data_IF_216920340117
#
_entry.id   IF_216920340117
#
_cell.length_a   1.000
_cell.length_b   1.000
_cell.length_c   1.000
_cell.angle_alpha   90.00
_cell.angle_beta   90.00
_cell.angle_gamma   90.00
#
_symmetry.space_group_name_H-M   'P 1'
#
loop_
_entity.id
_entity.type
_entity.pdbx_description
1 polymer ?
#
# COMPACT_ATOMS: atom_id res chain seq x y z
N UNK A 1 3.18 2.93 4.08
CA UNK A 1 4.70 2.60 3.46
C UNK A 1 4.83 1.22 3.91
N UNK A 2 6.10 0.77 3.98
CA UNK A 2 6.54 -0.46 4.79
C UNK A 2 8.33 -0.16 5.00
N UNK A 3 8.59 -0.51 6.31
CA UNK A 3 9.70 -0.38 7.39
C UNK A 3 9.67 -1.69 8.18
N UNK A 4 11.23 -1.96 8.10
CA UNK A 4 11.45 -2.72 9.27
C UNK A 4 11.59 -1.85 10.91
N UNK A 5 11.21 -2.65 11.94
CA UNK A 5 10.50 -1.96 12.84
C UNK A 5 11.22 -2.51 14.26
N UNK A 6 11.91 -3.89 14.09
CA UNK A 6 12.04 -4.98 14.74
C UNK A 6 10.62 -5.94 14.97
N UNK A 7 10.89 -6.92 15.32
CA UNK A 7 9.68 -8.00 15.83
C UNK A 7 8.59 -7.99 16.95
N UNK A 8 9.22 -6.85 17.80
CA UNK A 8 8.69 -6.95 19.23
C UNK A 8 7.70 -5.57 19.06
N UNK A 9 8.15 -4.25 18.42
CA UNK A 9 6.90 -3.06 17.35
C UNK A 9 5.45 -3.77 17.05
N UNK A 10 5.22 -2.46 16.91
CA UNK A 10 3.17 -2.95 16.67
C UNK A 10 3.35 -3.47 15.16
N UNK A 11 2.44 -3.83 14.65
CA UNK A 11 2.67 -4.20 13.39
C UNK A 11 2.40 -3.40 12.71
N UNK A 12 1.34 -2.37 13.20
CA UNK A 12 0.89 -1.86 12.18
C UNK A 12 1.15 -0.27 12.53
N UNK A 13 1.53 0.90 12.66
CA UNK A 13 1.64 2.41 13.36
C UNK A 13 1.05 3.49 12.29
N UNK A 14 0.12 4.01 13.07
CA UNK A 14 -0.48 5.31 12.37
C UNK A 14 0.88 6.84 12.51
N UNK A 15 1.33 6.98 11.63
CA UNK A 15 1.97 8.29 11.94
C UNK A 15 1.28 9.69 11.34
N UNK A 16 1.47 10.93 11.37
CA UNK A 16 1.07 12.33 11.09
C UNK A 16 2.32 13.01 10.94
N UNK A 17 2.46 13.47 9.36
CA UNK A 17 3.84 14.24 9.02
C UNK A 17 4.10 15.59 10.56
N UNK A 18 4.82 15.38 11.34
CA UNK A 18 5.57 16.33 11.99
C UNK A 18 5.44 17.92 11.26
N UNK A 19 5.48 18.15 10.71
CA UNK A 19 5.43 19.42 10.21
C UNK A 19 4.15 19.90 9.66
N UNK A 20 3.03 19.31 9.68
CA UNK A 20 1.51 19.21 9.28
C UNK A 20 1.03 19.52 10.91
N UNK A 21 1.32 18.70 11.90
CA UNK A 21 1.03 18.64 13.14
C UNK A 21 1.54 19.83 13.63
N UNK A 22 2.92 20.30 13.57
CA UNK A 22 3.30 21.66 13.93
C UNK A 22 2.88 23.10 12.99
N UNK A 23 2.58 22.89 11.78
CA UNK A 23 1.35 23.73 11.65
C UNK A 23 0.18 24.34 12.10
N UNK A 24 -0.46 23.35 12.31
CA UNK A 24 -1.57 22.97 12.47
C UNK A 24 -1.78 23.72 14.13
N UNK A 25 -0.68 23.53 14.79
CA UNK A 25 -0.14 24.11 16.32
C UNK A 25 -0.32 25.23 16.27
N UNK A 26 0.60 25.77 15.00
CA UNK A 26 0.41 27.50 14.98
C UNK A 26 -0.37 28.03 14.83
N UNK A 27 -1.27 27.51 13.78
CA UNK A 27 -2.48 28.31 13.08
C UNK A 27 -3.62 28.19 14.35
N UNK A 28 -3.53 27.62 15.42
CA UNK A 28 -4.15 27.81 16.82
C UNK A 28 -3.81 29.09 17.71
N UNK A 29 -2.54 29.50 17.34
CA UNK A 29 -1.97 30.40 18.15
C UNK A 29 -1.94 31.60 17.10
N UNK A 30 -1.71 31.80 15.69
CA UNK A 30 -1.54 32.97 15.23
C UNK A 30 -2.28 33.55 13.60
N UNK A 31 -3.44 34.28 14.42
CA UNK A 31 -4.84 34.41 13.67
C UNK A 31 -4.52 34.66 11.86
N UNK A 32 -2.89 34.71 11.58
CA UNK A 32 -2.21 35.09 9.97
C UNK A 32 -2.65 33.37 9.58
N UNK A 33 -2.66 32.44 9.89
CA UNK A 33 -2.31 31.09 9.84
C UNK A 33 -3.63 30.32 9.45
N UNK A 34 -4.53 30.60 10.23
CA UNK A 34 -5.74 30.15 10.21
C UNK A 34 -6.04 28.60 8.99
N UNK A 35 -5.82 29.17 8.01
CA UNK A 35 -5.92 28.31 6.74
C UNK A 35 -5.02 26.81 6.91
N UNK A 36 -4.27 27.04 7.28
CA UNK A 36 -3.58 25.56 7.76
C UNK A 36 -4.05 24.69 9.37
N UNK A 37 -5.12 25.72 9.98
CA UNK A 37 -5.78 24.52 11.15
C UNK A 37 -7.15 23.88 10.09
N UNK A 38 -7.38 24.74 9.25
CA UNK A 38 -8.97 24.13 8.94
C UNK A 38 -8.30 22.86 7.53
N UNK A 39 -6.93 22.52 7.36
CA UNK A 39 -6.79 21.36 6.29
C UNK A 39 -6.31 20.59 6.90
N UNK A 40 -7.25 19.32 5.84
CA UNK A 40 -7.48 17.71 7.11
C UNK A 40 -6.44 16.62 7.11
N UNK A 41 -6.54 16.52 8.51
CA UNK A 41 -5.23 15.61 9.18
C UNK A 41 -4.61 14.82 7.43
N UNK A 42 -3.57 14.96 7.57
CA UNK A 42 -2.76 13.65 7.09
C UNK A 42 -2.41 12.45 7.92
N UNK A 43 -2.86 11.65 7.41
CA UNK A 43 -1.98 10.17 8.41
C UNK A 43 -1.52 9.02 7.12
N UNK A 44 -0.28 8.78 7.62
CA UNK A 44 0.38 7.69 7.05
C UNK A 44 0.16 6.56 7.82
N UNK A 45 0.06 5.00 7.25
CA UNK A 45 0.15 3.81 7.56
C UNK A 45 1.30 2.83 7.44
N UNK A 46 1.81 2.64 8.54
CA UNK A 46 3.60 2.01 8.51
C UNK A 46 3.12 0.62 8.45
N UNK A 47 3.27 -0.21 8.18
CA UNK A 47 3.84 -1.49 7.92
C UNK A 47 5.09 -2.20 8.40
N UNK A 48 4.88 -2.98 9.47
CA UNK A 48 6.34 -3.25 10.16
C UNK A 48 6.60 -4.43 9.86
N UNK A 49 7.42 -4.25 8.10
CA UNK A 49 7.97 -5.86 7.92
C UNK A 49 8.62 -7.15 8.60
N UNK A 50 9.03 -6.66 9.53
CA UNK A 50 9.71 -7.73 10.80
C UNK A 50 8.57 -8.43 11.66
N UNK A 51 7.92 -7.95 11.82
CA UNK A 51 6.58 -8.37 12.54
C UNK A 51 5.49 -9.52 12.38
N UNK A 52 5.71 -10.85 13.07
CA UNK A 52 5.45 -12.14 13.36
C UNK A 52 3.88 -12.12 12.42
N UNK A 53 3.30 -11.38 13.19
CA UNK A 53 1.66 -11.29 12.48
C UNK A 53 1.36 -10.86 10.46
N UNK A 54 2.65 -9.20 10.35
CA UNK A 54 2.35 -9.68 8.97
C UNK A 54 2.90 -10.08 8.74
N UNK A 55 4.34 -10.93 8.50
CA UNK A 55 5.00 -12.38 7.80
C UNK A 55 3.80 -13.11 7.26
N UNK A 56 3.28 -13.63 8.47
CA UNK A 56 1.74 -14.45 8.50
C UNK A 56 0.91 -13.96 7.72
N UNK A 57 0.23 -13.11 7.75
CA UNK A 57 -0.58 -12.58 7.02
C UNK A 57 0.00 -12.60 5.53
N UNK A 58 0.93 -12.40 4.91
CA UNK A 58 1.89 -12.32 3.58
C UNK A 58 1.70 -13.59 3.05
N UNK A 59 2.65 -14.31 4.18
CA UNK A 59 2.28 -15.92 3.29
C UNK A 59 0.82 -16.61 3.49
N UNK A 60 0.29 -16.21 4.13
CA UNK A 60 -1.59 -16.76 3.79
C UNK A 60 -1.85 -16.34 2.44
N UNK A 61 -1.87 -14.88 2.46
CA UNK A 61 -2.26 -14.23 0.78
C UNK A 61 -1.67 -14.70 -0.40
N UNK A 62 0.04 -14.77 0.11
CA UNK A 62 0.34 -15.93 -1.18
C UNK A 62 -0.19 -17.26 -1.69
N UNK A 63 -0.05 -17.69 -0.25
CA UNK A 63 -0.84 -19.41 -0.50
C UNK A 63 -2.44 -19.46 -1.10
N UNK A 64 -3.19 -18.31 -0.31
CA UNK A 64 -4.18 -18.65 -0.41
C UNK A 64 -4.66 -17.67 -2.43
N UNK A 65 -3.61 -16.99 -2.70
CA UNK A 65 -4.29 -16.59 -4.25
C UNK A 65 -3.70 -17.09 -4.74
N UNK A 66 -2.34 -17.81 -4.97
CA UNK A 66 -1.24 -18.52 -6.09
C UNK A 66 -1.90 -18.72 -7.29
N UNK A 67 -3.03 -19.33 -7.22
CA UNK A 67 -4.03 -20.08 -8.72
C UNK A 67 -3.74 -18.63 -9.21
N UNK A 68 -4.21 -17.64 -9.28
CA UNK A 68 -4.39 -16.06 -9.71
C UNK A 68 -3.63 -15.38 -9.65
N UNK A 69 -2.27 -15.56 -8.86
CA UNK A 69 -1.10 -14.39 -8.89
C UNK A 69 0.05 -15.19 -9.81
N UNK A 70 0.24 -16.32 -9.78
CA UNK A 70 1.13 -17.19 -10.19
C UNK A 70 1.20 -16.89 -11.96
N UNK A 71 0.47 -17.12 -12.54
CA UNK A 71 -0.48 -16.58 -13.76
C UNK A 71 0.62 -14.79 -14.30
N UNK A 72 -0.47 -14.16 -13.91
CA UNK A 72 -0.48 -12.67 -13.83
C UNK A 72 1.27 -11.86 -13.02
N UNK A 73 2.27 -12.65 -12.40
CA UNK A 73 3.49 -12.44 -11.51
C UNK A 73 4.30 -12.88 -13.01
N UNK A 74 4.08 -13.91 -13.70
CA UNK A 74 4.98 -14.65 -14.99
C UNK A 74 4.75 -13.23 -15.53
N UNK A 75 3.71 -12.87 -16.29
CA UNK A 75 3.52 -12.26 -17.20
C UNK A 75 3.87 -10.35 -16.67
N UNK A 76 3.78 -10.28 -15.77
CA UNK A 76 4.41 -9.36 -15.18
C UNK A 76 6.09 -9.15 -15.22
N UNK A 77 6.53 -10.49 -14.91
CA UNK A 77 8.16 -10.79 -15.22
C UNK A 77 8.82 -10.44 -16.35
N UNK A 78 7.66 -10.92 -16.97
CA UNK A 78 8.46 -11.35 -18.81
C UNK A 78 8.05 -9.98 -19.44
N UNK A 79 6.97 -8.68 -19.27
CA UNK A 79 6.53 -8.04 -19.55
C UNK A 79 7.47 -6.92 -19.06
N UNK A 80 8.23 -6.56 -17.58
CA UNK A 80 9.23 -6.27 -17.49
C UNK A 80 10.72 -6.16 -18.08
N UNK A 81 11.02 -7.29 -18.17
CA UNK A 81 11.90 -7.86 -18.84
C UNK A 81 11.75 -7.15 -20.24
N UNK A 82 10.77 -7.09 -20.87
CA UNK A 82 10.72 -6.78 -22.37
C UNK A 82 10.89 -5.31 -22.21
N UNK A 83 10.05 -4.32 -21.31
CA UNK A 83 10.50 -2.67 -21.29
C UNK A 83 11.98 -2.60 -21.14
N UNK A 84 12.58 -3.18 -20.28
CA UNK A 84 14.19 -2.99 -20.33
C UNK A 84 14.80 -3.58 -21.06
N UNK A 85 14.45 -4.35 -21.97
CA UNK A 85 14.88 -4.21 -23.16
C UNK A 85 14.59 -3.34 -24.13
N UNK A 86 14.04 -3.03 -24.27
CA UNK A 86 13.00 -1.73 -24.99
C UNK A 86 14.16 -0.76 -24.53
N UNK A 87 13.63 0.26 -23.52
CA UNK A 87 14.34 1.06 -23.27
C UNK A 87 16.11 0.49 -23.26
N UNK A 88 16.86 -0.18 -22.81
CA UNK A 88 18.14 0.24 -22.96
C UNK A 88 18.73 -0.07 -25.00
N UNK A 89 17.78 -0.15 -25.37
CA UNK A 89 17.85 -0.34 -27.05
C UNK A 89 17.76 1.05 -27.54
N UNK A 90 16.61 1.97 -26.36
CA UNK A 90 16.55 3.75 -26.88
C UNK A 90 17.65 4.05 -26.01
N UNK A 91 18.45 3.97 -25.30
CA UNK A 91 19.06 4.63 -24.33
C UNK A 91 20.18 5.42 -25.11
N UNK A 92 20.63 6.84 -25.29
CA UNK A 92 21.49 7.63 -26.23
C UNK A 92 21.26 8.15 -27.39
N UNK A 93 19.72 7.26 -27.54
CA UNK A 93 19.28 8.03 -28.81
C UNK A 93 18.61 9.41 -28.81
N UNK A 94 18.70 9.96 -29.69
CA UNK A 94 17.17 11.30 -29.41
C UNK A 94 16.11 10.51 -30.09
N UNK A 95 15.21 11.05 -29.70
CA UNK A 95 13.74 10.78 -30.06
C UNK A 95 13.14 10.50 -31.30
N UNK A 96 13.81 10.88 -32.43
CA UNK A 96 13.73 11.19 -33.57
C UNK A 96 14.60 9.79 -34.32
N UNK A 97 15.11 9.26 -33.44
CA UNK A 97 16.21 8.18 -34.56
C UNK A 97 15.61 6.92 -33.77
N UNK A 98 14.27 6.80 -32.85
CA UNK A 98 13.78 5.51 -32.17
C UNK A 98 12.99 5.30 -33.16
N UNK A 99 12.73 4.11 -34.06
CA UNK A 99 11.46 3.53 -34.92
C UNK A 99 10.20 3.98 -34.47
N UNK A 100 9.16 4.19 -35.05
CA UNK A 100 7.88 4.45 -34.20
C UNK A 100 7.20 2.88 -33.58
N UNK A 101 7.48 1.83 -34.46
CA UNK A 101 7.31 0.54 -34.40
C UNK A 101 7.89 0.37 -32.78
N UNK A 102 9.03 0.46 -32.27
CA UNK A 102 9.17 0.19 -30.91
C UNK A 102 9.17 1.70 -29.98
N UNK A 103 8.97 2.40 -30.34
CA UNK A 103 8.08 3.37 -29.25
C UNK A 103 6.45 2.76 -28.89
N UNK A 104 6.06 2.66 -30.04
CA UNK A 104 4.84 2.16 -29.57
C UNK A 104 4.43 0.58 -28.98
N UNK A 105 5.53 0.26 -29.48
CA UNK A 105 5.45 -1.47 -28.78
C UNK A 105 6.36 -0.75 -27.13
N UNK A 106 6.91 -0.11 -27.28
CA UNK A 106 6.97 0.40 -25.29
C UNK A 106 5.66 0.67 -24.87
N UNK A 107 5.00 1.53 -25.68
CA UNK A 107 3.58 2.00 -25.08
C UNK A 107 3.22 0.56 -24.94
N UNK A 108 2.24 -0.09 -25.56
CA UNK A 108 1.70 -1.41 -25.18
C UNK A 108 1.84 -2.38 -24.07
N UNK A 109 3.52 -2.58 -23.82
CA UNK A 109 4.37 -3.40 -23.02
C UNK A 109 4.16 -2.28 -21.58
N UNK A 110 4.24 -0.75 -21.39
CA UNK A 110 4.03 -0.28 -20.48
C UNK A 110 2.41 -0.59 -19.94
N UNK A 111 1.56 -0.35 -21.25
CA UNK A 111 -0.25 -0.39 -20.69
C UNK A 111 -0.14 -1.63 -19.59
N UNK A 112 -0.15 -2.67 -20.71
CA UNK A 112 -0.08 -4.23 -20.33
C UNK A 112 0.54 -4.37 -18.98
N UNK A 113 1.93 -3.96 -18.61
CA UNK A 113 2.07 -3.87 -17.19
C UNK A 113 1.38 -3.62 -16.28
N UNK A 114 1.12 -1.94 -16.23
CA UNK A 114 -0.02 -1.77 -15.59
C UNK A 114 -1.10 -2.09 -15.34
N UNK A 115 -1.86 -2.91 -16.48
CA UNK A 115 -3.01 -3.51 -16.29
C UNK A 115 -2.76 -5.12 -15.55
N UNK A 116 -1.63 -6.00 -15.62
CA UNK A 116 -1.64 -6.86 -14.74
C UNK A 116 -0.97 -6.48 -13.48
N UNK A 117 -0.32 -5.09 -13.22
CA UNK A 117 -0.10 -5.01 -11.81
C UNK A 117 -1.58 -4.45 -11.22
N UNK A 118 -2.74 -3.72 -11.80
CA UNK A 118 -4.21 -3.39 -11.41
C UNK A 118 -4.81 -4.84 -11.44
N UNK A 119 -4.66 -5.85 -11.87
CA UNK A 119 -4.94 -7.20 -11.73
C UNK A 119 -4.70 -7.42 -10.43
N UNK A 120 -3.11 -8.13 -10.20
CA UNK A 120 -2.68 -8.51 -9.03
C UNK A 120 -2.83 -7.89 -7.82
N UNK A 121 -3.27 -6.16 -7.92
CA UNK A 121 -3.52 -5.36 -6.52
C UNK A 121 -5.27 -5.64 -6.39
N UNK A 122 -6.16 -5.80 -7.44
CA UNK A 122 -7.88 -6.73 -7.41
C UNK A 122 -7.60 -7.34 -6.78
N UNK A 123 -6.85 -9.18 -6.86
CA UNK A 123 -6.92 -10.01 -6.03
C UNK A 123 -6.33 -9.93 -4.73
N UNK A 124 -5.05 -9.49 -4.50
CA UNK A 124 -4.78 -8.98 -3.34
C UNK A 124 -6.04 -8.12 -2.37
N UNK A 125 -6.27 -6.96 -2.83
CA UNK A 125 -7.56 -6.58 -1.96
C UNK A 125 -8.81 -7.12 -1.69
N UNK A 126 -9.05 -8.24 -2.65
CA UNK A 126 -10.39 -8.71 -2.26
C UNK A 126 -10.35 -9.53 -1.26
N UNK A 127 -8.77 -10.49 -1.60
CA UNK A 127 -8.53 -11.09 -0.17
C UNK A 127 -8.22 -10.42 1.05
N UNK A 128 -7.77 -9.11 1.09
CA UNK A 128 -7.32 -8.16 2.31
C UNK A 128 -8.92 -7.98 2.90
N UNK A 129 -9.78 -7.44 2.05
CA UNK A 129 -10.73 -6.76 2.32
C UNK A 129 -11.88 -8.61 3.20
N UNK A 130 -11.52 -9.40 2.66
CA UNK A 130 -12.28 -10.82 3.47
C UNK A 130 -11.41 -11.39 4.45
N UNK A 131 -10.08 -10.85 4.82
CA UNK A 131 -9.35 -11.03 6.01
C UNK A 131 -9.50 -10.92 7.21
N UNK A 132 -10.04 -11.22 8.10
CA UNK A 132 -10.47 -10.99 9.70
C UNK A 132 -9.22 -10.45 10.48
N UNK A 133 -7.58 -11.17 10.01
CA UNK A 133 -7.02 -10.63 10.91
C UNK A 133 -6.23 -9.65 10.18
N UNK A 134 -6.83 -9.13 9.05
CA UNK A 134 -5.68 -7.49 7.93
C UNK A 134 -6.83 -6.61 8.75
N UNK A 135 -7.78 -6.79 8.77
CA UNK A 135 -9.12 -6.04 9.62
C UNK A 135 -8.54 -5.85 10.74
N UNK A 136 -8.40 -6.66 11.85
CA UNK A 136 -8.22 -6.48 13.14
C UNK A 136 -6.74 -5.72 13.58
N UNK A 137 -6.12 -6.06 12.73
CA UNK A 137 -4.06 -5.39 12.81
C UNK A 137 -4.79 -3.74 12.65
N UNK A 138 -5.83 -3.41 11.17
CA UNK A 138 -5.45 -1.98 10.98
C UNK A 138 -6.21 -1.27 12.17
N UNK A 139 -7.27 -2.01 12.57
CA UNK A 139 -8.40 -1.28 13.58
C UNK A 139 -7.41 -1.09 14.96
N UNK A 140 -6.51 -2.47 15.56
CA UNK A 140 -5.59 -2.24 16.68
C UNK A 140 -4.66 -0.73 16.20
N UNK A 141 -4.26 -0.41 15.21
CA UNK A 141 -3.53 0.52 14.70
C UNK A 141 -4.03 1.87 14.92
N UNK A 142 -5.70 1.78 14.39
CA UNK A 142 -7.12 3.13 15.30
C UNK A 142 -7.12 3.18 15.92
N UNK A 143 -7.21 2.41 16.75
CA UNK A 143 -7.65 2.08 18.26
C UNK A 143 -6.58 2.91 19.65
N UNK A 144 -5.00 2.52 18.83
CA UNK A 144 -3.93 3.26 19.47
C UNK A 144 -3.76 4.63 19.28
N UNK A 145 -4.20 5.11 18.14
CA UNK A 145 -4.56 6.72 17.68
C UNK A 145 -6.03 7.29 17.95
N UNK A 146 -6.79 6.85 19.18
CA UNK A 146 -8.44 7.24 19.72
C UNK A 146 -8.85 7.40 17.77
N UNK A 147 -8.95 6.44 16.88
CA UNK A 147 -9.30 6.52 15.72
C UNK A 147 -10.97 5.79 15.41
N UNK A 148 -10.46 4.59 16.07
CA UNK A 148 -11.46 3.78 16.05
C UNK A 148 -12.91 4.25 17.07
N UNK A 149 -14.29 4.51 16.69
CA UNK A 149 -14.84 4.54 17.65
C UNK A 149 -16.71 3.68 16.73
N UNK A 150 -17.33 3.94 17.49
CA UNK A 150 -18.94 3.75 17.58
C UNK A 150 -18.85 2.06 16.85
N UNK A 151 -19.75 1.95 15.96
CA UNK A 151 -20.39 0.55 14.95
C UNK A 151 -18.39 0.03 14.75
N UNK A 152 -17.86 0.98 14.40
CA UNK A 152 -16.40 -0.08 13.86
C UNK A 152 -15.29 -0.57 15.20
N UNK A 153 -15.81 0.16 16.64
CA UNK A 153 -15.12 -0.15 17.71
C UNK A 153 -15.79 -1.61 17.99
N UNK A 154 -17.70 -1.47 17.76
CA UNK A 154 -17.88 -2.76 18.23
C UNK A 154 -17.49 -3.89 17.37
N UNK A 155 -17.15 -3.93 15.93
CA UNK A 155 -17.38 -5.19 15.31
C UNK A 155 -15.76 -5.38 15.38
N UNK A 156 -14.88 -4.24 15.94
CA UNK A 156 -14.00 -4.79 16.13
C UNK A 156 -13.61 -5.67 17.51
N UNK A 157 -14.33 -5.42 18.45
CA UNK A 157 -14.70 -6.05 19.19
C UNK A 157 -14.86 -7.43 19.62
N UNK A 158 -16.03 -7.76 18.77
CA UNK A 158 -16.79 -8.83 18.01
C UNK A 158 -15.84 -9.67 17.33
N UNK A 159 -15.27 -9.16 16.46
CA UNK A 159 -13.92 -10.14 15.59
C UNK A 159 -12.85 -10.29 16.37
N UNK A 160 -12.64 -9.58 17.49
CA UNK A 160 -11.52 -10.25 18.66
C UNK A 160 -11.98 -11.35 19.13
N UNK A 161 -13.30 -10.95 19.75
CA UNK A 161 -13.91 -13.00 20.49
C UNK A 161 -13.57 -14.08 19.83
N UNK A 162 -14.35 -13.92 18.20
CA UNK A 162 -14.21 -14.97 17.20
C UNK A 162 -12.63 -15.07 16.89
N UNK A 163 -11.74 -14.41 17.15
CA UNK A 163 -10.41 -14.81 17.04
C UNK A 163 -9.49 -15.71 18.16
N UNK A 164 -10.25 -14.84 19.19
CA UNK A 164 -9.61 -16.07 20.42
C UNK A 164 -10.63 -16.98 20.67
N UNK A 165 -11.70 -17.31 20.60
CA UNK A 165 -12.83 -18.34 20.92
C UNK A 165 -12.39 -19.38 19.48
#
# INVERSE_FOLDING_TARGET
ETRPMGETSAPIVITQAEYMRRMKDMASIQPGMSFYGEMPDMYSLVLNSDHKLVKQVLEDAESACAEQLVPVESEIAMLTLRQKELQKAHEGKKDEEIPVAEKDELKDVEKKLDDQKQQKNNVLNTYAAGNKVVHQLIDLALLQNNMLKGEALTNFVKRSIDLIG
#
